data_IF_047214346764
#
_entry.id   IF_047214346764
#
_cell.length_a   1.000
_cell.length_b   1.000
_cell.length_c   1.000
_cell.angle_alpha   90.00
_cell.angle_beta   90.00
_cell.angle_gamma   90.00
#
_symmetry.space_group_name_H-M   'P 1'
#
loop_
_entity.id
_entity.type
_entity.pdbx_description
1 polymer ?
#
# COMPACT_ATOMS: atom_id res chain seq x y z
N UNK A 1 -23.83 25.51 6.21
CA UNK A 1 -23.16 26.34 5.24
C UNK A 1 -22.77 24.92 4.03
N UNK A 2 -23.14 25.27 2.68
CA UNK A 2 -22.89 24.69 2.04
C UNK A 2 -22.01 25.00 1.23
N UNK A 3 -20.68 24.28 1.37
CA UNK A 3 -19.78 24.49 0.24
C UNK A 3 -19.89 24.25 -1.23
N UNK A 4 -19.92 25.13 -2.16
CA UNK A 4 -19.74 25.03 -3.72
C UNK A 4 -19.59 23.33 -3.90
N UNK A 5 -19.88 22.75 -5.23
CA UNK A 5 -19.68 21.63 -5.38
C UNK A 5 -18.01 21.54 -5.62
N UNK A 6 -18.39 22.74 -6.26
CA UNK A 6 -16.28 22.40 -7.05
C UNK A 6 -15.12 22.79 -6.31
N UNK A 7 -15.83 22.76 -4.54
CA UNK A 7 -14.91 23.14 -3.49
C UNK A 7 -15.07 21.86 -3.15
N UNK A 8 -15.88 20.74 -2.67
CA UNK A 8 -16.42 19.80 -1.66
C UNK A 8 -15.66 18.77 -1.99
N UNK A 9 -15.53 18.64 -3.63
CA UNK A 9 -14.29 17.72 -3.74
C UNK A 9 -12.70 17.50 -3.48
N UNK A 10 -12.04 18.31 -4.27
CA UNK A 10 -10.38 18.45 -3.10
C UNK A 10 -10.66 18.48 -2.05
N UNK A 11 -11.51 18.82 -0.54
CA UNK A 11 -11.28 19.04 0.56
C UNK A 11 -11.79 17.21 0.72
N UNK A 12 -12.81 16.73 0.69
CA UNK A 12 -13.30 15.29 0.51
C UNK A 12 -11.81 14.12 0.35
N UNK A 13 -11.10 14.58 -1.05
CA UNK A 13 -9.98 13.88 -0.95
C UNK A 13 -8.73 14.05 0.02
N UNK A 14 -8.61 15.15 0.16
CA UNK A 14 -7.82 15.60 1.34
C UNK A 14 -8.02 14.81 2.38
N UNK A 15 -9.36 15.18 3.04
CA UNK A 15 -9.61 14.50 3.95
C UNK A 15 -9.25 13.26 4.17
N UNK A 16 -9.68 11.88 2.85
CA UNK A 16 -9.75 10.89 2.94
C UNK A 16 -7.98 10.54 2.88
N UNK A 17 -7.33 11.37 2.25
CA UNK A 17 -5.72 11.09 1.99
C UNK A 17 -5.29 11.79 3.72
N UNK A 18 -5.81 12.70 4.18
CA UNK A 18 -4.87 12.93 5.54
C UNK A 18 -5.71 12.25 6.91
N UNK A 19 -6.88 11.24 6.64
CA UNK A 19 -7.39 10.28 8.03
C UNK A 19 -6.63 8.66 7.29
N UNK A 20 -5.97 8.36 5.96
CA UNK A 20 -5.94 7.44 5.70
C UNK A 20 -5.03 6.84 6.90
N UNK A 21 -4.89 5.28 6.90
CA UNK A 21 -3.73 4.30 7.74
C UNK A 21 -2.35 4.75 7.25
N UNK A 22 -1.65 5.46 5.96
CA UNK A 22 -0.36 5.74 5.74
C UNK A 22 0.35 6.90 6.73
N UNK A 23 -0.98 7.59 6.52
CA UNK A 23 -1.11 9.39 7.41
C UNK A 23 -0.48 8.91 9.04
N UNK A 24 -1.43 7.81 8.93
CA UNK A 24 -1.48 7.90 10.83
C UNK A 24 -0.08 6.96 11.06
N UNK A 25 0.17 6.19 10.41
CA UNK A 25 1.87 5.35 10.40
C UNK A 25 2.81 6.02 10.46
N UNK A 26 2.60 7.83 9.29
CA UNK A 26 3.77 8.29 9.47
C UNK A 26 3.63 9.67 10.57
N UNK A 27 2.71 9.78 10.96
CA UNK A 27 2.70 10.80 12.23
C UNK A 27 3.39 9.38 13.49
N UNK A 28 2.79 8.00 13.81
CA UNK A 28 2.96 7.62 14.41
C UNK A 28 4.69 7.33 14.82
N UNK A 29 5.19 6.98 13.62
CA UNK A 29 6.62 6.98 13.31
C UNK A 29 7.18 8.45 13.30
N UNK A 30 7.13 9.74 13.48
CA UNK A 30 7.55 10.59 13.58
C UNK A 30 7.35 11.37 14.85
N UNK A 31 6.13 10.66 16.05
CA UNK A 31 6.33 10.75 17.02
C UNK A 31 7.21 9.93 17.84
N UNK A 32 7.52 8.86 17.67
CA UNK A 32 8.41 7.53 17.84
C UNK A 32 9.81 8.16 17.82
N UNK A 33 10.21 9.02 16.67
CA UNK A 33 11.43 9.45 16.48
C UNK A 33 11.79 10.55 17.65
N UNK A 34 10.46 11.79 17.62
CA UNK A 34 10.92 12.88 18.45
C UNK A 34 10.79 11.91 20.37
N UNK A 35 9.62 11.49 20.47
CA UNK A 35 9.98 10.68 21.50
C UNK A 35 11.40 10.10 21.83
N UNK A 36 11.53 9.21 22.03
CA UNK A 36 12.84 8.38 21.71
C UNK A 36 14.67 9.57 21.42
N UNK A 37 14.85 9.93 20.07
CA UNK A 37 15.74 11.23 20.25
C UNK A 37 15.88 12.37 21.06
N UNK A 38 15.03 12.99 21.29
CA UNK A 38 14.40 13.59 22.15
C UNK A 38 15.10 13.82 23.82
N UNK A 39 14.49 12.46 24.05
CA UNK A 39 14.70 11.24 25.35
C UNK A 39 16.20 11.50 25.80
N UNK A 40 16.87 10.40 24.21
CA UNK A 40 18.12 10.26 24.51
C UNK A 40 19.33 11.61 24.42
N UNK A 41 18.44 12.50 23.78
CA UNK A 41 19.39 13.83 24.10
C UNK A 41 19.60 14.15 25.37
N UNK A 42 18.10 14.42 25.83
CA UNK A 42 18.47 14.96 27.53
C UNK A 42 18.85 13.90 28.48
N UNK A 43 19.02 12.40 28.09
CA UNK A 43 20.05 11.48 28.97
C UNK A 43 21.41 11.58 28.72
N UNK A 44 21.75 11.57 27.19
CA UNK A 44 22.99 10.58 26.49
C UNK A 44 23.98 11.84 25.59
N UNK A 45 23.10 13.21 25.33
CA UNK A 45 23.68 14.41 24.94
C UNK A 45 23.18 14.11 23.04
N UNK A 46 23.59 15.47 22.29
CA UNK A 46 23.49 15.44 21.33
C UNK A 46 24.45 14.16 20.21
N UNK A 47 25.58 13.93 20.29
CA UNK A 47 25.64 12.42 19.96
C UNK A 47 25.23 11.05 19.77
N UNK A 48 24.87 11.13 21.13
CA UNK A 48 24.21 9.88 20.91
C UNK A 48 22.42 9.61 20.65
N UNK A 49 21.98 10.96 20.55
CA UNK A 49 20.38 11.46 20.44
C UNK A 49 20.62 11.60 18.55
N UNK A 50 21.72 11.72 17.83
CA UNK A 50 21.95 11.84 16.82
C UNK A 50 22.58 10.09 15.54
N UNK A 51 22.82 9.52 16.59
CA UNK A 51 22.95 7.94 16.08
C UNK A 51 21.76 7.18 16.51
N UNK A 52 21.04 7.57 17.83
CA UNK A 52 19.92 6.84 18.11
C UNK A 52 19.12 7.29 16.96
N UNK A 53 18.93 8.45 16.49
CA UNK A 53 17.74 8.57 15.63
C UNK A 53 17.90 8.04 14.14
N UNK A 54 18.74 8.11 13.90
CA UNK A 54 19.00 6.86 13.19
C UNK A 54 18.65 5.26 12.92
N UNK A 55 18.94 4.99 14.14
CA UNK A 55 18.88 3.76 14.91
C UNK A 55 17.06 3.43 14.53
N UNK A 56 16.50 4.37 14.85
CA UNK A 56 14.72 4.70 14.77
C UNK A 56 14.57 4.95 12.94
N UNK A 57 15.19 5.75 12.28
CA UNK A 57 14.88 5.76 10.69
C UNK A 57 14.96 4.45 10.05
N UNK A 58 16.03 3.79 10.72
CA UNK A 58 16.65 2.45 9.95
C UNK A 58 15.49 1.30 10.56
N UNK A 59 14.41 1.79 11.32
CA UNK A 59 13.58 0.43 11.87
C UNK A 59 12.23 1.01 11.43
N UNK A 60 12.34 2.16 10.95
CA UNK A 60 10.55 2.75 10.45
C UNK A 60 10.16 1.95 8.98
N UNK A 61 11.09 1.63 8.61
CA UNK A 61 10.47 1.19 7.32
C UNK A 61 9.68 -0.40 7.19
N UNK A 62 9.88 -1.29 8.44
CA UNK A 62 9.81 -2.48 8.46
C UNK A 62 7.90 -2.30 9.04
N UNK A 63 7.96 -0.85 9.78
CA UNK A 63 7.33 -0.75 10.98
C UNK A 63 5.58 -0.40 10.28
N UNK A 64 4.98 -1.58 9.73
CA UNK A 64 3.40 -1.69 8.93
C UNK A 64 2.29 -2.12 9.77
N UNK A 65 1.21 -1.56 9.74
CA UNK A 65 0.35 -2.10 10.36
C UNK A 65 0.17 -4.00 10.42
N UNK A 66 0.36 -4.29 11.75
CA UNK A 66 0.48 -5.78 11.42
C UNK A 66 -0.42 -6.90 12.73
N UNK A 67 -0.74 -8.01 12.45
CA UNK A 67 -1.44 -9.05 13.50
C UNK A 67 -0.52 -8.65 14.58
N UNK A 68 -1.26 -8.29 16.09
CA UNK A 68 -0.73 -7.97 17.59
C UNK A 68 0.68 -8.81 17.66
N UNK A 69 0.29 -10.72 17.88
CA UNK A 69 1.17 -11.02 17.79
C UNK A 69 2.76 -11.48 17.09
N UNK A 70 2.61 -10.57 15.62
CA UNK A 70 2.99 -10.27 14.34
C UNK A 70 4.21 -8.89 14.60
N UNK A 71 3.73 -8.16 15.19
CA UNK A 71 4.69 -6.93 15.27
C UNK A 71 6.08 -7.41 15.26
N UNK A 72 6.44 -8.26 16.38
CA UNK A 72 7.80 -8.05 17.07
C UNK A 72 8.67 -8.95 15.49
N UNK A 73 8.08 -10.03 15.08
CA UNK A 73 8.46 -11.18 14.21
C UNK A 73 8.57 -9.70 13.01
N UNK A 74 8.18 -8.86 12.92
CA UNK A 74 8.47 -8.26 11.33
C UNK A 74 9.37 -7.15 12.22
N UNK A 75 9.38 -6.25 12.71
CA UNK A 75 10.81 -5.47 13.34
C UNK A 75 12.06 -6.23 13.43
N UNK A 76 12.02 -7.51 14.24
CA UNK A 76 13.65 -8.07 14.36
C UNK A 76 14.43 -8.68 13.42
N UNK A 77 13.77 -8.53 12.11
CA UNK A 77 14.68 -8.76 10.97
C UNK A 77 15.97 -7.84 10.61
N UNK A 78 14.97 -6.49 10.73
CA UNK A 78 15.78 -5.09 10.44
C UNK A 78 16.73 -4.91 11.58
N UNK A 79 16.86 -4.78 12.70
CA UNK A 79 17.25 -5.48 14.06
C UNK A 79 18.70 -6.23 13.67
N UNK A 80 18.20 -7.23 13.18
CA UNK A 80 19.78 -8.14 12.90
C UNK A 80 20.13 -7.90 11.85
N UNK A 81 19.67 -7.51 10.73
CA UNK A 81 20.51 -7.08 9.43
C UNK A 81 20.91 -5.76 9.66
N UNK A 82 19.95 -4.74 10.15
CA UNK A 82 20.64 -3.07 10.60
C UNK A 82 21.77 -3.27 11.02
N UNK A 83 22.20 -4.16 12.33
CA UNK A 83 23.39 -3.27 13.06
C UNK A 83 24.85 -3.85 12.81
N UNK A 84 24.72 -4.88 12.13
CA UNK A 84 26.20 -5.47 11.58
C UNK A 84 26.49 -4.86 10.35
N UNK A 85 25.75 -4.33 9.76
CA UNK A 85 25.66 -3.47 8.61
C UNK A 85 26.24 -2.31 9.15
N UNK A 86 25.50 -1.42 9.94
CA UNK A 86 26.03 -0.26 10.63
C UNK A 86 27.26 -0.22 11.48
N UNK A 87 27.71 -1.20 11.75
CA UNK A 87 28.66 -1.62 12.53
C UNK A 87 29.98 -1.72 11.85
N UNK A 88 29.93 -2.37 10.49
CA UNK A 88 30.77 -3.08 9.94
C UNK A 88 31.08 -1.33 8.95
N UNK A 89 30.47 -0.60 8.42
CA UNK A 89 30.19 0.73 7.83
C UNK A 89 31.28 1.80 9.12
N UNK A 90 30.79 1.70 10.28
CA UNK A 90 31.66 2.53 11.43
C UNK A 90 33.19 1.96 11.68
N UNK A 91 33.28 0.87 11.60
CA UNK A 91 34.13 0.08 12.08
C UNK A 91 35.41 -0.03 10.84
N UNK A 92 35.10 0.59 9.21
CA UNK A 92 35.79 0.86 7.90
C UNK A 92 36.34 2.52 8.04
N UNK A 93 35.59 3.15 8.56
CA UNK A 93 35.49 4.57 8.70
C UNK A 93 36.22 4.78 7.19
N UNK A 94 36.86 6.02 7.23
CA UNK A 94 36.70 6.61 5.70
C UNK A 94 37.60 5.90 4.40
N UNK A 95 38.47 4.44 4.84
CA UNK A 95 38.55 4.06 3.53
C UNK A 95 37.68 3.88 2.17
N UNK A 96 37.54 4.09 1.64
CA UNK A 96 36.88 4.64 0.35
C UNK A 96 36.73 2.93 -0.35
N UNK A 97 37.89 2.46 -0.46
CA UNK A 97 37.97 0.95 -1.40
C UNK A 97 36.95 0.00 -0.38
N UNK A 98 37.31 -0.31 0.83
CA UNK A 98 36.86 -0.86 1.69
C UNK A 98 35.37 -0.49 1.91
N UNK A 99 35.14 0.35 2.05
CA UNK A 99 33.69 1.13 1.90
C UNK A 99 33.09 0.67 0.54
N UNK A 100 33.35 0.78 -0.57
CA UNK A 100 32.75 0.14 -1.63
C UNK A 100 32.75 -0.87 -1.74
N UNK A 101 34.25 -1.69 -1.19
CA UNK A 101 33.76 -3.26 -1.17
C UNK A 101 32.36 -4.39 0.01
N UNK A 102 32.30 -3.21 0.86
CA UNK A 102 31.19 -3.37 1.76
C UNK A 102 29.83 -3.31 1.29
N UNK A 103 29.38 -2.04 0.66
CA UNK A 103 28.78 -1.36 0.51
C UNK A 103 27.94 -1.98 -0.87
N UNK A 104 28.61 -2.19 -1.95
CA UNK A 104 28.54 -3.00 -3.29
C UNK A 104 27.49 -4.47 -2.88
N UNK A 105 28.18 -5.42 -2.49
CA UNK A 105 27.79 -6.79 -1.77
C UNK A 105 26.16 -6.77 -0.59
N UNK A 106 26.22 -5.62 -0.02
CA UNK A 106 25.96 -5.24 0.93
C UNK A 106 24.66 -5.12 0.44
N UNK A 107 24.29 -4.18 -0.46
CA UNK A 107 23.34 -3.88 -1.18
C UNK A 107 22.30 -4.69 -2.10
N UNK A 108 23.27 -5.45 -2.74
CA UNK A 108 22.86 -6.92 -3.49
C UNK A 108 22.02 -7.73 -2.57
N UNK A 109 22.44 -8.30 -1.47
CA UNK A 109 22.32 -8.89 -0.89
C UNK A 109 20.95 -8.57 0.04
N UNK A 110 20.73 -6.65 0.41
CA UNK A 110 19.33 -5.88 1.01
C UNK A 110 18.52 -6.62 -0.32
N UNK A 111 19.02 -6.09 -0.98
CA UNK A 111 17.77 -6.09 -2.41
C UNK A 111 16.60 -7.19 -3.13
N UNK A 112 17.99 -8.32 -2.63
CA UNK A 112 17.45 -9.76 -2.69
C UNK A 112 16.59 -10.22 -2.29
N UNK A 113 17.11 -9.19 -0.77
CA UNK A 113 15.54 -9.46 -0.24
C UNK A 113 13.94 -9.59 -0.51
N UNK A 114 14.36 -8.77 -2.01
CA UNK A 114 12.84 -8.47 -2.30
C UNK A 114 12.25 -9.92 -2.63
N UNK A 115 12.70 -11.30 -2.61
CA UNK A 115 12.13 -12.29 -2.92
C UNK A 115 11.37 -12.86 -1.83
N UNK A 116 11.60 -12.13 -0.16
CA UNK A 116 10.23 -12.42 0.46
C UNK A 116 9.01 -11.61 0.08
N UNK A 117 8.80 -10.39 -0.83
CA UNK A 117 7.80 -9.89 -1.46
C UNK A 117 7.47 -8.59 -0.52
N UNK A 118 6.42 -8.66 0.07
CA UNK A 118 5.79 -7.52 0.71
C UNK A 118 6.67 -7.27 1.89
N UNK A 119 6.94 -8.27 2.54
CA UNK A 119 8.23 -8.13 4.01
C UNK A 119 9.42 -8.06 3.93
N UNK A 120 9.96 -8.28 2.41
CA UNK A 120 11.44 -8.35 1.84
C UNK A 120 11.58 -6.70 1.57
N UNK A 121 10.67 -6.07 1.02
CA UNK A 121 11.58 -4.57 0.56
C UNK A 121 11.37 -4.04 1.65
N UNK A 122 10.28 -3.63 2.40
CA UNK A 122 10.92 -2.93 3.68
C UNK A 122 11.95 -3.18 4.25
N UNK A 123 12.67 -4.21 4.44
CA UNK A 123 14.26 -4.81 5.30
C UNK A 123 14.82 -4.38 3.98
N UNK A 124 15.22 -4.51 2.96
CA UNK A 124 15.90 -4.46 2.32
C UNK A 124 16.29 -2.50 2.40
N UNK A 125 15.12 -1.75 2.49
CA UNK A 125 15.11 -0.51 2.85
C UNK A 125 15.71 -0.38 3.91
N UNK A 126 15.60 -0.67 5.01
CA UNK A 126 15.77 -0.73 6.38
C UNK A 126 17.79 -0.76 6.28
N UNK A 127 17.70 -2.06 5.74
CA UNK A 127 19.81 -2.16 5.45
C UNK A 127 20.14 -1.07 4.96
N UNK A 128 19.48 -0.59 3.50
CA UNK A 128 20.13 0.35 3.17
C UNK A 128 19.86 1.75 3.88
N UNK A 129 19.14 2.31 4.90
CA UNK A 129 19.22 3.00 5.82
C UNK A 129 20.41 2.86 6.87
N UNK A 130 20.53 1.77 7.42
CA UNK A 130 21.61 1.35 8.40
C UNK A 130 22.89 1.62 8.02
N UNK A 131 23.14 1.42 6.52
CA UNK A 131 24.37 1.48 5.39
C UNK A 131 24.41 2.68 5.62
N UNK A 132 23.82 3.75 4.64
CA UNK A 132 23.78 5.00 4.20
C UNK A 132 23.66 6.04 5.27
N UNK A 133 22.95 5.96 5.89
CA UNK A 133 22.81 7.03 7.81
C UNK A 133 24.25 6.54 8.38
N UNK A 134 24.88 5.70 8.62
CA UNK A 134 26.41 5.31 8.93
C UNK A 134 27.65 6.20 8.43
N UNK A 135 27.23 6.13 7.16
CA UNK A 135 28.25 7.09 6.50
C UNK A 135 28.36 8.74 7.14
N UNK A 136 26.98 8.92 7.24
CA UNK A 136 26.74 10.67 7.29
C UNK A 136 26.65 10.60 8.93
N UNK A 137 26.84 9.43 9.95
CA UNK A 137 27.91 9.64 11.10
C UNK A 137 28.84 9.90 11.33
N UNK A 138 29.66 11.28 11.81
CA UNK A 138 30.78 11.91 12.25
C UNK A 138 31.92 10.57 13.11
N UNK A 139 31.75 9.12 12.96
CA UNK A 139 32.24 9.00 13.90
C UNK A 139 33.50 8.45 14.50
N UNK A 140 34.66 8.73 13.58
CA UNK A 140 36.01 9.12 13.81
C UNK A 140 36.65 10.61 13.87
N UNK A 141 35.82 11.99 14.13
CA UNK A 141 36.48 12.99 13.96
C UNK A 141 36.22 13.48 14.94
N UNK A 142 35.35 12.97 15.87
CA UNK A 142 35.20 12.79 17.80
C UNK A 142 36.19 12.05 18.29
N UNK A 143 36.83 11.12 18.21
CA UNK A 143 37.64 10.17 18.84
C UNK A 143 36.46 9.13 19.51
N UNK A 144 35.58 8.92 19.22
CA UNK A 144 33.86 8.17 19.24
C UNK A 144 34.48 6.68 19.10
N UNK A 145 34.30 5.21 19.79
CA UNK A 145 34.81 4.14 18.68
C UNK A 145 33.67 3.50 18.02
N UNK A 146 33.47 2.75 17.05
CA UNK A 146 32.81 2.53 15.92
C UNK A 146 31.75 1.66 17.00
N UNK A 147 31.78 0.79 18.15
CA UNK A 147 31.79 0.35 18.89
C UNK A 147 29.74 1.05 19.87
N UNK A 148 30.93 2.46 20.57
CA UNK A 148 30.15 3.13 21.40
C UNK A 148 28.98 3.74 20.25
N UNK A 149 29.49 4.23 19.15
CA UNK A 149 28.04 4.44 18.00
C UNK A 149 27.31 3.77 18.17
N UNK A 150 27.62 2.02 17.88
CA UNK A 150 26.51 1.18 17.45
C UNK A 150 26.08 0.89 18.53
N UNK A 151 26.19 0.45 19.53
CA UNK A 151 25.25 0.64 20.88
C UNK A 151 24.62 2.10 20.93
N UNK A 152 24.21 3.31 20.65
CA UNK A 152 23.62 4.01 20.11
C UNK A 152 22.36 4.00 19.69
N UNK A 153 23.66 3.22 18.19
CA UNK A 153 22.06 2.75 16.71
C UNK A 153 21.50 2.16 17.41
N UNK A 154 21.85 0.93 18.24
CA UNK A 154 21.31 -0.39 18.73
C UNK A 154 19.92 0.07 19.53
N UNK A 155 20.49 0.96 20.89
CA UNK A 155 19.04 1.73 21.76
C UNK A 155 17.97 2.54 20.88
N UNK A 156 18.57 3.17 20.07
CA UNK A 156 17.45 3.62 19.37
C UNK A 156 16.55 2.70 18.18
N UNK A 157 17.17 1.75 17.59
CA UNK A 157 16.10 0.79 17.19
C UNK A 157 15.57 -0.02 17.97
N UNK A 158 16.50 -0.79 19.31
CA UNK A 158 14.97 -1.29 20.47
C UNK A 158 14.09 -0.17 20.74
N UNK A 159 14.74 0.71 21.09
CA UNK A 159 13.39 1.29 21.99
C UNK A 159 12.41 1.74 20.98
N UNK A 160 12.79 1.41 19.71
CA UNK A 160 11.89 2.17 18.70
C UNK A 160 11.24 0.60 18.57
N UNK A 161 11.30 -0.29 18.75
CA UNK A 161 10.86 -1.65 18.53
C UNK A 161 10.04 -1.85 19.61
N UNK A 162 9.89 -1.33 20.69
CA UNK A 162 8.88 -1.30 22.00
C UNK A 162 7.92 -0.39 21.77
N UNK A 163 8.59 0.77 21.03
CA UNK A 163 7.39 1.68 20.90
C UNK A 163 6.63 1.74 20.01
N UNK A 164 7.38 1.42 18.59
CA UNK A 164 6.47 0.58 17.57
C UNK A 164 5.29 -0.67 17.88
N UNK A 165 5.93 -1.42 18.72
CA UNK A 165 4.53 -2.40 19.33
C UNK A 165 4.08 -2.11 20.38
N UNK A 166 3.81 -1.38 21.19
CA UNK A 166 2.64 -0.60 21.99
C UNK A 166 2.08 0.15 21.16
N UNK A 167 2.24 1.20 19.87
CA UNK A 167 1.64 1.67 19.03
C UNK A 167 0.85 1.08 18.66
N UNK A 168 1.46 -0.39 18.03
CA UNK A 168 0.46 -1.12 17.12
C UNK A 168 -0.99 -1.31 17.87
N UNK A 169 -0.65 -2.01 19.20
CA UNK A 169 -1.72 -2.68 20.19
C UNK A 169 -2.67 -1.36 20.52
N UNK A 170 -2.10 -0.01 20.73
CA UNK A 170 -3.37 0.60 20.96
C UNK A 170 -4.25 1.16 19.88
N UNK A 171 -3.03 1.86 18.33
CA UNK A 171 -3.92 1.96 17.14
C UNK A 171 -4.49 0.30 16.67
N UNK A 172 -3.99 -0.71 16.98
CA UNK A 172 -4.72 -1.78 16.37
C UNK A 172 -6.17 -1.51 15.58
N UNK A 173 -6.99 -1.24 16.52
CA UNK A 173 -8.42 -0.90 16.79
C UNK A 173 -8.57 -0.10 15.26
N UNK A 174 -8.16 1.53 15.68
CA UNK A 174 -8.11 2.17 14.00
C UNK A 174 -7.64 1.25 12.53
N UNK A 175 -6.26 1.27 12.68
CA UNK A 175 -5.52 0.53 11.27
C UNK A 175 -6.66 -0.66 10.77
N UNK A 176 -7.49 -1.39 11.53
CA UNK A 176 -8.44 -1.90 11.43
C UNK A 176 -10.00 -1.53 10.66
N UNK A 177 -9.87 -0.64 10.87
CA UNK A 177 -11.45 0.40 10.34
C UNK A 177 -10.81 0.82 8.93
N UNK A 178 -9.61 1.82 9.02
CA UNK A 178 -8.92 2.65 7.85
C UNK A 178 -8.45 1.24 6.71
N UNK A 179 -8.21 0.53 7.27
CA UNK A 179 -7.44 -0.56 6.17
C UNK A 179 -8.74 -1.08 5.53
N UNK A 180 -9.72 -1.33 6.04
CA UNK A 180 -11.02 -1.61 5.80
C UNK A 180 -11.66 -0.99 4.94
N UNK A 181 -11.83 0.65 4.99
CA UNK A 181 -12.44 1.76 4.84
C UNK A 181 -11.81 1.66 3.23
N UNK A 182 -9.97 1.82 3.25
CA UNK A 182 -9.30 1.94 2.27
C UNK A 182 -9.58 0.97 0.95
N UNK A 183 -9.87 -0.49 1.36
CA UNK A 183 -10.16 -1.57 0.58
C UNK A 183 -11.78 -0.98 -0.09
N UNK A 184 -12.58 -0.37 0.55
CA UNK A 184 -13.84 0.02 0.39
C UNK A 184 -13.93 0.96 -0.56
N UNK A 185 -12.90 1.96 -0.88
CA UNK A 185 -12.58 2.98 -1.86
C UNK A 185 -11.83 2.68 -2.75
N UNK A 186 -11.11 1.40 -2.77
CA UNK A 186 -10.53 1.09 -3.79
C UNK A 186 -11.61 -0.57 -5.08
N UNK A 187 -12.65 -0.58 -4.15
CA UNK A 187 -13.74 -1.20 -4.70
C UNK A 187 -14.99 -0.73 -5.35
N UNK A 188 -14.56 0.74 -4.77
CA UNK A 188 -15.64 1.69 -5.43
C UNK A 188 -15.12 2.39 -6.49
N UNK A 189 -13.76 2.40 -6.40
CA UNK A 189 -13.17 3.09 -7.51
C UNK A 189 -12.77 2.01 -8.81
N UNK A 190 -13.12 0.45 -8.72
CA UNK A 190 -13.03 -0.27 -9.62
C UNK A 190 -14.49 -0.56 -10.16
N UNK A 191 -15.50 -0.45 -9.32
CA UNK A 191 -17.02 -0.41 -9.51
C UNK A 191 -17.10 0.93 -11.09
N UNK A 192 -16.27 1.91 -10.91
CA UNK A 192 -16.12 3.53 -11.46
C UNK A 192 -15.65 2.75 -12.87
N UNK A 193 -14.65 2.43 -12.20
CA UNK A 193 -13.75 1.89 -13.93
C UNK A 193 -14.51 0.79 -14.64
N UNK A 194 -15.20 0.03 -14.17
CA UNK A 194 -15.90 -1.08 -15.00
C UNK A 194 -17.39 -0.90 -15.42
N UNK A 195 -17.98 0.24 -14.77
CA UNK A 195 -19.00 1.25 -15.03
C UNK A 195 -18.64 1.83 -16.49
N UNK A 196 -17.65 2.81 -16.57
CA UNK A 196 -17.24 3.38 -17.43
C UNK A 196 -16.72 2.34 -19.11
N UNK A 197 -16.61 0.81 -18.53
CA UNK A 197 -16.33 0.06 -19.79
C UNK A 197 -18.18 -0.12 -20.45
N UNK A 198 -19.06 0.31 -19.50
CA UNK A 198 -20.45 0.13 -20.71
C UNK A 198 -20.75 1.21 -21.45
N UNK A 199 -19.49 1.72 -21.92
CA UNK A 199 -19.82 3.54 -23.05
C UNK A 199 -18.74 3.04 -23.60
N UNK A 200 -17.72 2.64 -23.96
CA UNK A 200 -16.70 2.41 -24.62
C UNK A 200 -16.49 2.72 -26.03
N UNK A 201 -17.73 2.77 -26.71
CA UNK A 201 -17.65 2.84 -28.14
C UNK A 201 -17.95 4.45 -28.69
N UNK A 202 -18.49 5.21 -27.72
CA UNK A 202 -18.26 6.56 -27.82
C UNK A 202 -16.90 7.33 -27.87
N UNK A 203 -15.82 6.93 -27.32
CA UNK A 203 -14.58 7.42 -27.10
C UNK A 203 -13.33 6.80 -27.87
N UNK A 204 -14.03 5.87 -28.16
CA UNK A 204 -13.15 6.00 -29.74
C UNK A 204 -13.05 6.39 -31.06
N UNK A 205 -13.90 6.97 -31.28
CA UNK A 205 -14.44 8.17 -32.24
C UNK A 205 -13.48 9.04 -32.17
N UNK A 206 -12.42 9.71 -30.88
CA UNK A 206 -12.30 10.84 -30.81
C UNK A 206 -10.36 10.53 -31.12
N UNK A 207 -10.27 10.89 -31.72
CA UNK A 207 -8.32 10.85 -32.41
C UNK A 207 -7.53 11.56 -31.56
N UNK A 208 -7.37 11.59 -30.48
CA UNK A 208 -6.27 12.54 -29.94
C UNK A 208 -5.49 11.63 -28.72
N UNK A 209 -4.34 11.26 -29.68
CA UNK A 209 -3.10 10.69 -29.53
C UNK A 209 -1.88 11.38 -28.33
N UNK A 210 -2.57 11.55 -27.19
CA UNK A 210 -1.91 11.83 -26.09
C UNK A 210 -2.05 10.08 -24.94
N UNK A 211 -1.25 9.84 -24.77
CA UNK A 211 -0.48 8.47 -24.09
C UNK A 211 -2.00 7.84 -22.93
N UNK A 212 -2.92 7.75 -23.52
CA UNK A 212 -4.27 7.20 -22.99
C UNK A 212 -3.72 6.17 -22.21
N UNK A 213 -3.52 5.51 -21.26
CA UNK A 213 -3.38 4.50 -20.77
C UNK A 213 -5.07 3.95 -21.26
N UNK A 214 -4.98 2.90 -22.21
CA UNK A 214 -5.70 1.79 -22.31
C UNK A 214 -6.84 1.51 -20.70
N UNK A 215 -8.09 1.81 -21.48
CA UNK A 215 -9.28 1.40 -20.13
C UNK A 215 -8.86 0.05 -19.54
N UNK A 216 -8.32 -0.92 -20.13
CA UNK A 216 -8.19 -2.41 -19.83
C UNK A 216 -6.84 -1.88 -18.85
N UNK A 217 -5.51 -1.24 -19.21
CA UNK A 217 -4.27 -1.42 -18.67
C UNK A 217 -4.93 -0.58 -17.15
N UNK A 218 -5.73 0.22 -17.25
CA UNK A 218 -5.75 0.97 -16.29
C UNK A 218 -6.83 -0.30 -15.35
N UNK A 219 -8.26 -0.86 -15.48
CA UNK A 219 -8.68 -1.97 -14.60
C UNK A 219 -7.99 -3.12 -14.27
N UNK A 220 -6.91 -3.77 -15.36
CA UNK A 220 -5.42 -4.64 -14.46
C UNK A 220 -5.14 -4.31 -13.14
N UNK A 221 -4.65 -2.82 -13.64
CA UNK A 221 -3.59 -2.17 -12.33
C UNK A 221 -4.76 -1.81 -10.86
N UNK A 222 -6.07 -1.60 -11.14
CA UNK A 222 -7.15 -1.21 -10.49
C UNK A 222 -7.24 -2.74 -9.48
N UNK A 223 -7.15 -3.77 -10.16
CA UNK A 223 -7.93 -5.05 -9.77
C UNK A 223 -6.42 -5.53 -8.82
N UNK A 224 -4.98 -5.85 -9.47
CA UNK A 224 -3.70 -5.73 -8.67
C UNK A 224 -3.77 -5.11 -7.36
N UNK A 225 -4.00 -3.85 -7.88
CA UNK A 225 -4.04 -2.76 -6.43
C UNK A 225 -4.76 -3.35 -5.10
N UNK A 226 -5.87 -3.56 -5.93
CA UNK A 226 -7.01 -3.94 -4.82
C UNK A 226 -6.84 -5.45 -3.97
N UNK A 227 -6.76 -6.15 -4.93
CA UNK A 227 -5.60 -7.53 -4.59
C UNK A 227 -4.62 -7.38 -3.41
N UNK A 228 -3.67 -6.63 -3.75
CA UNK A 228 -2.72 -6.66 -2.99
C UNK A 228 -3.20 -5.66 -1.16
N UNK A 229 -4.08 -5.08 -1.61
CA UNK A 229 -5.18 -4.10 -0.42
C UNK A 229 -5.44 -5.00 0.44
N UNK A 230 -5.81 -6.08 -0.14
CA UNK A 230 -7.31 -7.06 0.34
C UNK A 230 -6.63 -8.15 1.02
N UNK A 231 -5.24 -8.25 0.47
CA UNK A 231 -4.36 -8.95 1.46
C UNK A 231 -3.55 -8.84 2.78
N UNK A 232 -3.56 -7.18 2.78
CA UNK A 232 -2.95 -6.68 3.91
C UNK A 232 -4.17 -6.68 5.00
N UNK A 233 -5.09 -6.33 4.76
CA UNK A 233 -6.68 -6.43 5.16
C UNK A 233 -6.70 -7.57 5.70
N UNK A 234 -6.87 -8.62 5.02
CA UNK A 234 -7.20 -10.06 5.51
C UNK A 234 -6.03 -10.61 7.23
N UNK A 235 -4.77 -10.05 6.70
CA UNK A 235 -3.51 -10.60 7.54
C UNK A 235 -4.20 -10.09 8.93
N UNK A 236 -4.47 -8.54 8.60
CA UNK A 236 -4.68 -8.02 10.21
C UNK A 236 -6.36 -8.02 10.74
N UNK A 237 -7.60 -7.75 9.94
CA UNK A 237 -8.50 -8.22 10.41
C UNK A 237 -9.10 -9.33 11.03
N UNK A 238 -8.46 -10.43 10.20
CA UNK A 238 -9.23 -11.77 10.02
C UNK A 238 -8.20 -12.22 11.49
N UNK A 239 -7.14 -11.60 12.33
CA UNK A 239 -6.59 -12.28 13.49
C UNK A 239 -7.32 -12.20 14.46
N UNK A 240 -7.98 -13.41 14.97
CA UNK A 240 -8.60 -13.57 16.32
C UNK A 240 -10.19 -12.66 16.49
N UNK A 241 -10.97 -12.60 15.55
CA UNK A 241 -12.06 -12.02 15.66
C UNK A 241 -12.88 -12.50 16.64
N UNK A 242 -12.50 -11.92 18.19
CA UNK A 242 -12.73 -12.58 19.30
C UNK A 242 -14.50 -11.44 19.73
N UNK A 243 -14.28 -10.34 19.48
CA UNK A 243 -15.10 -9.51 19.85
C UNK A 243 -15.74 -8.77 18.87
N UNK A 244 -17.30 -8.27 19.08
CA UNK A 244 -18.30 -8.23 18.06
C UNK A 244 -17.95 -7.19 17.40
N UNK A 245 -16.73 -6.21 17.50
CA UNK A 245 -16.13 -5.31 16.66
C UNK A 245 -15.52 -5.77 15.51
N UNK A 246 -14.57 -6.60 15.90
CA UNK A 246 -13.71 -7.18 14.92
C UNK A 246 -14.41 -8.29 14.37
N UNK A 247 -15.46 -9.34 14.70
CA UNK A 247 -16.62 -9.69 14.34
C UNK A 247 -17.06 -8.89 13.08
N UNK A 248 -17.54 -7.98 13.31
CA UNK A 248 -18.16 -6.87 12.34
C UNK A 248 -16.87 -6.37 11.18
N UNK A 249 -16.06 -6.41 11.52
CA UNK A 249 -14.97 -5.61 10.84
C UNK A 249 -14.43 -7.23 9.78
N UNK A 250 -14.40 -8.17 10.31
CA UNK A 250 -14.42 -9.30 9.64
C UNK A 250 -15.51 -9.99 8.51
N UNK A 251 -16.59 -9.68 9.27
CA UNK A 251 -17.69 -9.79 8.47
C UNK A 251 -17.80 -8.99 6.83
N UNK A 252 -17.68 -7.60 7.20
CA UNK A 252 -17.74 -6.86 6.31
C UNK A 252 -16.49 -7.02 5.30
N UNK A 253 -14.89 -7.35 5.39
CA UNK A 253 -14.00 -8.27 5.12
C UNK A 253 -14.80 -8.97 4.16
N UNK A 254 -14.64 -9.91 4.28
CA UNK A 254 -15.54 -10.94 3.80
C UNK A 254 -16.58 -10.75 2.30
N UNK A 255 -17.66 -9.79 2.72
CA UNK A 255 -18.57 -9.24 1.79
C UNK A 255 -18.16 -8.62 0.60
N UNK A 256 -16.83 -7.77 1.05
CA UNK A 256 -16.29 -7.23 0.35
C UNK A 256 -15.41 -7.69 -0.80
N UNK A 257 -14.96 -9.17 0.26
CA UNK A 257 -14.42 -9.81 -0.91
C UNK A 257 -15.45 -10.86 -1.74
N UNK A 258 -16.69 -11.06 -1.58
CA UNK A 258 -17.88 -11.23 -2.55
C UNK A 258 -18.06 -10.66 -3.68
N UNK A 259 -18.20 -9.14 -3.55
CA UNK A 259 -18.27 -8.06 -4.54
C UNK A 259 -17.15 -8.20 -5.06
N UNK A 260 -16.03 -8.10 -4.57
CA UNK A 260 -14.87 -8.24 -5.67
C UNK A 260 -15.27 -9.56 -6.78
N UNK A 261 -15.45 -10.49 -6.16
CA UNK A 261 -15.55 -11.98 -7.07
C UNK A 261 -16.81 -11.44 -8.22
N UNK A 262 -17.85 -10.83 -7.26
CA UNK A 262 -19.02 -10.46 -8.69
C UNK A 262 -18.71 -9.62 -10.18
N UNK A 263 -17.91 -8.46 -9.14
CA UNK A 263 -16.91 -7.50 -10.01
C UNK A 263 -16.12 -7.97 -11.23
N UNK A 264 -15.80 -9.33 -10.67
CA UNK A 264 -14.26 -9.66 -11.66
C UNK A 264 -15.42 -10.63 -12.44
N UNK A 265 -16.40 -11.30 -12.28
CA UNK A 265 -17.19 -12.41 -12.94
C UNK A 265 -18.03 -11.46 -14.43
N UNK A 266 -18.33 -10.20 -14.21
CA UNK A 266 -19.04 -9.25 -14.57
C UNK A 266 -18.30 -9.20 -16.13
N UNK A 267 -17.11 -9.17 -16.12
CA UNK A 267 -15.78 -8.55 -17.13
C UNK A 267 -16.47 -8.82 -18.43
N UNK A 268 -16.23 -10.32 -18.57
CA UNK A 268 -16.61 -11.16 -20.33
C UNK A 268 -18.02 -10.48 -20.90
N UNK A 269 -19.25 -10.16 -19.50
CA UNK A 269 -20.17 -10.40 -20.04
C UNK A 269 -20.78 -9.07 -20.75
N UNK A 270 -19.57 -7.68 -20.31
CA UNK A 270 -19.50 -6.36 -20.43
C UNK A 270 -18.82 -6.86 -21.84
N UNK A 271 -17.50 -6.72 -22.05
CA UNK A 271 -17.30 -7.37 -23.38
C UNK A 271 -17.64 -7.62 -24.53
N UNK A 272 -18.87 -8.81 -24.34
CA UNK A 272 -19.85 -9.38 -25.04
C UNK A 272 -20.45 -8.20 -25.78
N UNK A 273 -21.61 -8.24 -24.85
CA UNK A 273 -22.18 -6.89 -25.24
C UNK A 273 -22.43 -5.23 -25.82
N UNK A 274 -21.03 -4.61 -25.23
CA UNK A 274 -20.99 -3.53 -25.91
C UNK A 274 -21.05 -2.95 -27.19
N UNK A 275 -20.71 -4.20 -28.27
CA UNK A 275 -21.23 -4.00 -29.46
C UNK A 275 -22.54 -4.24 -29.90
N UNK A 276 -23.70 -4.91 -29.11
CA UNK A 276 -24.78 -4.87 -29.76
C UNK A 276 -25.49 -3.74 -29.37
N UNK A 277 -26.08 -2.59 -30.41
CA UNK A 277 -26.87 -1.56 -30.49
C UNK A 277 -28.07 -1.57 -29.71
N UNK A 278 -28.76 -2.97 -30.01
CA UNK A 278 -30.14 -3.38 -28.81
C UNK A 278 -30.32 -3.24 -27.50
N UNK A 279 -28.68 -3.41 -26.71
CA UNK A 279 -28.96 -3.39 -25.48
C UNK A 279 -28.67 -2.52 -24.96
N UNK A 280 -27.94 -1.26 -25.65
CA UNK A 280 -27.52 0.08 -24.85
C UNK A 280 -28.85 0.43 -24.05
N UNK A 281 -29.85 0.59 -23.99
CA UNK A 281 -30.50 1.10 -23.23
C UNK A 281 -30.14 0.30 -21.30
N UNK A 282 -30.23 -0.76 -21.94
CA UNK A 282 -30.08 -1.72 -20.46
C UNK A 282 -28.97 -1.31 -19.67
N UNK A 283 -27.22 -1.37 -20.97
CA UNK A 283 -25.74 -0.80 -20.82
C UNK A 283 -25.73 0.21 -19.59
N UNK A 284 -26.52 1.46 -20.33
CA UNK A 284 -27.09 2.60 -19.52
C UNK A 284 -27.10 2.62 -18.50
N UNK A 285 -28.07 1.88 -18.09
CA UNK A 285 -29.32 1.60 -17.02
C UNK A 285 -28.27 0.91 -15.71
N UNK A 286 -27.82 0.33 -16.50
CA UNK A 286 -26.65 -0.90 -15.44
C UNK A 286 -25.23 0.25 -14.92
N UNK A 287 -24.75 0.57 -15.63
CA UNK A 287 -23.69 1.68 -15.71
C UNK A 287 -24.06 2.52 -14.84
N UNK A 288 -24.92 3.13 -14.74
CA UNK A 288 -25.99 3.99 -13.52
C UNK A 288 -25.99 3.62 -12.15
N UNK A 289 -26.81 2.77 -12.08
CA UNK A 289 -26.79 1.56 -11.00
C UNK A 289 -25.74 1.36 -10.03
N UNK A 290 -24.44 1.01 -10.79
CA UNK A 290 -23.15 0.46 -10.81
C UNK A 290 -22.39 1.72 -10.32
N UNK A 291 -22.50 3.24 -10.83
CA UNK A 291 -21.93 4.51 -10.11
C UNK A 291 -22.69 4.67 -9.49
N UNK A 292 -24.04 4.51 -8.68
CA UNK A 292 -24.83 4.94 -8.04
C UNK A 292 -24.01 4.03 -6.49
N UNK A 293 -23.95 2.57 -6.52
CA UNK A 293 -23.48 1.90 -5.64
C UNK A 293 -22.32 1.99 -5.40
N UNK A 294 -21.26 2.89 -6.44
CA UNK A 294 -19.84 2.80 -5.91
C UNK A 294 -19.68 4.86 -5.07
N UNK A 295 -20.87 5.12 -5.10
CA UNK A 295 -20.98 6.21 -4.01
C UNK A 295 -21.44 5.53 -2.73
N UNK A 296 -22.37 4.81 -2.72
CA UNK A 296 -23.05 4.17 -1.64
C UNK A 296 -21.91 3.54 -0.43
N UNK A 297 -20.99 2.84 -1.58
CA UNK A 297 -19.46 1.93 -0.92
C UNK A 297 -18.63 2.74 -0.23
N UNK A 298 -18.77 4.25 -1.02
CA UNK A 298 -17.74 5.34 -0.58
C UNK A 298 -18.29 6.16 0.67
N UNK A 299 -19.73 6.14 0.76
CA UNK A 299 -20.39 7.47 1.78
C UNK A 299 -20.21 6.16 2.92
N UNK A 300 -20.55 4.89 3.09
CA UNK A 300 -19.91 3.94 4.00
C UNK A 300 -18.11 4.07 4.09
N UNK A 301 -17.28 3.70 3.29
CA UNK A 301 -15.71 4.25 3.92
C UNK A 301 -15.67 5.24 4.56
N UNK A 302 -16.24 6.28 4.02
CA UNK A 302 -15.97 7.98 4.61
C UNK A 302 -16.71 8.01 5.91
N UNK A 303 -17.78 7.24 6.39
CA UNK A 303 -18.32 7.00 7.85
C UNK A 303 -17.55 6.11 8.51
N UNK A 304 -16.69 5.29 7.89
CA UNK A 304 -15.92 4.27 8.91
C UNK A 304 -14.91 4.90 8.99
N UNK A 305 -14.33 6.06 8.31
CA UNK A 305 -13.05 7.25 8.57
C UNK A 305 -13.41 7.76 9.55
N UNK A 306 -14.68 8.28 9.35
CA UNK A 306 -15.45 9.84 10.26
C UNK A 306 -15.68 8.87 12.24
N UNK A 307 -15.57 7.49 11.96
CA UNK A 307 -16.32 7.11 13.36
C UNK A 307 -17.87 6.73 13.46
N UNK A 308 -18.59 7.58 12.26
CA UNK A 308 -19.43 7.22 12.59
C UNK A 308 -20.46 6.48 12.24
N UNK A 309 -21.99 6.21 12.15
CA UNK A 309 -23.29 5.12 11.56
C UNK A 309 -23.16 5.72 10.36
N UNK A 310 -23.21 4.63 9.12
CA UNK A 310 -23.35 4.62 8.05
C UNK A 310 -24.81 4.57 8.00
N UNK A 311 -25.46 5.87 7.00
CA UNK A 311 -26.74 5.91 6.44
C UNK A 311 -27.19 5.04 5.31
N UNK A 312 -28.33 4.12 5.64
CA UNK A 312 -28.89 3.00 4.52
C UNK A 312 -29.74 3.98 3.43
N UNK A 313 -29.57 3.08 2.23
CA UNK A 313 -30.32 3.50 1.42
C UNK A 313 -31.24 2.60 0.78
N UNK A 314 -31.95 3.14 -0.28
CA UNK A 314 -33.15 1.85 -1.11
C UNK A 314 -32.46 1.20 -2.52
N UNK A 315 -32.59 -0.40 -1.68
CA UNK A 315 -32.13 -0.90 -2.84
C UNK A 315 -32.62 -0.33 -4.53
N UNK A 316 -31.79 -0.69 -5.23
CA UNK A 316 -31.86 -0.01 -6.41
C UNK A 316 -33.06 -1.17 -7.20
N UNK A 317 -32.82 -3.14 -7.21
CA UNK A 317 -33.26 -4.16 -7.66
C UNK A 317 -34.78 -3.79 -8.20
N UNK A 318 -35.60 -2.94 -7.34
CA UNK A 318 -36.77 -2.66 -8.08
C UNK A 318 -37.04 -2.25 -9.62
N UNK A 319 -35.61 -1.35 -9.67
CA UNK A 319 -35.68 -0.46 -10.96
C UNK A 319 -34.86 -1.34 -11.68
N UNK A 320 -33.66 -2.30 -11.75
CA UNK A 320 -32.93 -3.52 -12.63
C UNK A 320 -34.32 -4.41 -12.90
N UNK A 321 -35.11 -4.65 -12.29
CA UNK A 321 -36.00 -5.46 -12.48
C UNK A 321 -37.35 -4.84 -13.75
N UNK A 322 -37.80 -4.15 -13.83
CA UNK A 322 -38.23 -2.96 -15.11
C UNK A 322 -37.37 -2.79 -16.33
N UNK A 323 -36.17 -3.25 -16.08
CA UNK A 323 -35.66 -3.14 -17.16
C UNK A 323 -36.41 -3.25 -18.81
N UNK A 324 -36.42 -2.74 -19.62
CA UNK A 324 -37.05 -3.27 -21.14
C UNK A 324 -35.64 -4.08 -21.40
N UNK A 325 -36.19 -5.43 -21.53
CA UNK A 325 -35.47 -6.69 -22.63
C UNK A 325 -35.88 -6.77 -23.68
N UNK A 326 -34.51 -6.27 -24.67
CA UNK A 326 -34.97 -6.70 -26.29
C UNK A 326 -35.37 -8.46 -26.44
N UNK A 327 -35.90 -8.57 -28.29
CA UNK A 327 -36.28 -9.70 -28.02
C UNK A 327 -35.61 -10.50 -27.90
N UNK A 328 -35.34 -12.07 -27.80
CA UNK A 328 -34.54 -13.03 -27.50
C UNK A 328 -34.42 -13.11 -29.36
N UNK A 329 -33.09 -12.90 -29.56
CA UNK A 329 -32.62 -13.22 -30.87
C UNK A 329 -31.78 -14.78 -31.08
N UNK A 330 -32.16 -16.03 -31.39
CA UNK A 330 -31.70 -17.21 -31.54
C UNK A 330 -30.07 -16.54 -32.58
N UNK A 331 -29.48 -17.51 -31.71
CA UNK A 331 -27.77 -17.49 -31.90
C UNK A 331 -27.21 -18.64 -32.28
N UNK A 332 -26.72 -18.86 -33.38
CA UNK A 332 -26.00 -20.48 -33.87
C UNK A 332 -24.94 -20.91 -33.31
N UNK A 333 -24.37 -19.84 -31.78
CA UNK A 333 -23.34 -20.25 -31.55
C UNK A 333 -23.03 -19.26 -30.47
N UNK A 334 -22.97 -19.99 -29.12
CA UNK A 334 -22.83 -19.18 -27.52
C UNK A 334 -24.54 -18.31 -26.90
N UNK A 335 -24.89 -17.85 -25.73
CA UNK A 335 -25.78 -17.90 -25.07
C UNK A 335 -25.99 -16.29 -26.02
N UNK A 336 -27.31 -16.10 -26.25
CA UNK A 336 -27.76 -14.97 -26.46
C UNK A 336 -27.77 -13.99 -26.29
N UNK A 337 -27.15 -12.70 -26.67
CA UNK A 337 -26.97 -11.36 -25.99
C UNK A 337 -27.75 -10.92 -24.99
N UNK A 338 -29.43 -11.28 -25.02
CA UNK A 338 -30.58 -11.14 -24.49
C UNK A 338 -30.29 -11.71 -22.98
N UNK A 339 -29.93 -12.78 -23.04
CA UNK A 339 -29.48 -13.96 -21.37
C UNK A 339 -28.08 -13.56 -20.87
N UNK A 340 -27.39 -12.88 -21.85
CA UNK A 340 -26.22 -11.99 -21.46
C UNK A 340 -26.14 -11.14 -20.34
N UNK A 341 -27.14 -10.41 -20.80
CA UNK A 341 -27.75 -8.52 -20.42
C UNK A 341 -28.36 -9.13 -18.94
N UNK A 342 -29.38 -10.04 -18.90
CA UNK A 342 -29.92 -10.61 -17.89
C UNK A 342 -29.40 -10.80 -16.39
N UNK A 343 -28.20 -11.57 -16.97
CA UNK A 343 -27.19 -12.43 -16.26
C UNK A 343 -26.28 -11.11 -15.63
N UNK A 344 -25.95 -10.23 -16.27
CA UNK A 344 -25.32 -8.66 -16.13
C UNK A 344 -26.08 -8.02 -15.16
N UNK A 345 -27.78 -8.05 -15.86
CA UNK A 345 -28.28 -7.11 -15.03
C UNK A 345 -28.37 -7.99 -13.14
N UNK A 346 -28.17 -9.08 -12.71
CA UNK A 346 -28.69 -10.00 -11.44
C UNK A 346 -27.49 -10.02 -11.07
N UNK A 347 -26.11 -9.94 -11.52
CA UNK A 347 -25.01 -9.81 -11.02
C UNK A 347 -24.69 -7.89 -10.86
N UNK A 348 -25.36 -7.47 -11.12
CA UNK A 348 -25.45 -5.87 -10.45
C UNK A 348 -26.51 -6.08 -8.88
N UNK A 349 -27.54 -6.45 -9.43
CA UNK A 349 -28.39 -6.69 -8.54
C UNK A 349 -27.56 -7.18 -7.25
N UNK A 350 -26.80 -8.66 -7.84
CA UNK A 350 -26.27 -9.05 -6.34
C UNK A 350 -24.87 -7.85 -5.72
N UNK A 351 -24.40 -7.25 -6.18
CA UNK A 351 -23.99 -5.96 -5.67
C UNK A 351 -24.61 -5.04 -5.02
N UNK A 352 -26.10 -5.01 -5.61
CA UNK A 352 -27.04 -4.25 -4.80
C UNK A 352 -27.19 -4.97 -3.27
N UNK A 353 -27.34 -5.80 -3.01
CA UNK A 353 -27.67 -6.76 -2.01
C UNK A 353 -26.85 -6.72 -1.01
N UNK A 354 -25.54 -7.24 -1.83
CA UNK A 354 -24.10 -6.72 -0.83
C UNK A 354 -23.88 -5.87 0.00
N UNK A 355 -24.08 -4.78 -1.15
CA UNK A 355 -23.77 -2.98 -0.65
C UNK A 355 -24.48 -2.77 0.71
N UNK A 356 -26.48 -3.48 0.60
CA UNK A 356 -26.79 -3.04 1.73
C UNK A 356 -26.63 -4.11 2.87
N UNK A 357 -26.55 -5.35 2.68
CA UNK A 357 -26.08 -6.24 3.92
C UNK A 357 -24.88 -5.49 4.39
N UNK A 358 -23.64 -5.13 4.01
CA UNK A 358 -22.46 -4.45 4.06
C UNK A 358 -22.67 -3.28 4.87
N UNK A 359 -23.36 -2.78 4.26
CA UNK A 359 -24.05 -1.04 5.77
C UNK A 359 -25.05 -1.94 6.58
N UNK A 360 -25.74 -2.64 6.34
CA UNK A 360 -26.69 -3.12 7.59
C UNK A 360 -25.49 -4.10 8.90
N UNK A 361 -24.47 -4.78 8.51
CA UNK A 361 -23.54 -5.09 9.31
C UNK A 361 -22.78 -3.71 10.22
N UNK A 362 -22.70 -2.80 9.06
CA UNK A 362 -21.45 -1.85 9.86
C UNK A 362 -22.57 -0.79 10.55
N UNK A 363 -23.51 -0.96 10.36
CA UNK A 363 -24.32 -0.11 11.41
C UNK A 363 -25.22 -1.06 12.51
N UNK A 364 -24.80 -2.61 12.69
CA UNK A 364 -24.90 -3.18 14.09
C UNK A 364 -26.73 -4.00 13.38
N UNK A 365 -27.34 -3.58 12.79
CA UNK A 365 -28.37 -4.18 12.44
C UNK A 365 -28.93 -5.42 11.78
N UNK A 366 -27.40 -5.99 11.61
CA UNK A 366 -27.21 -7.45 11.17
C UNK A 366 -26.07 -8.21 11.59
N UNK A 367 -26.32 -9.62 12.14
CA UNK A 367 -25.26 -9.98 12.58
C UNK A 367 -24.04 -10.42 11.42
N UNK A 368 -22.96 -10.21 11.26
CA UNK A 368 -21.97 -10.76 10.34
C UNK A 368 -21.64 -12.32 10.20
N UNK A 369 -21.82 -12.62 9.16
CA UNK A 369 -21.68 -14.16 8.65
C UNK A 369 -20.37 -14.78 8.21
N UNK A 370 -20.15 -15.72 9.52
CA UNK A 370 -18.75 -16.14 9.77
C UNK A 370 -18.46 -17.08 10.10
N UNK A 371 -19.25 -18.24 9.37
CA UNK A 371 -20.03 -19.65 9.16
C UNK A 371 -18.82 -19.90 8.45
N UNK A 372 -18.34 -19.61 7.42
CA UNK A 372 -17.40 -19.92 6.45
C UNK A 372 -15.56 -19.70 6.97
N UNK A 373 -16.38 -18.67 7.91
CA UNK A 373 -14.76 -18.16 8.27
C UNK A 373 -14.11 -18.68 9.56
N UNK A 374 -15.25 -19.14 10.31
CA UNK A 374 -14.29 -19.57 12.02
C UNK A 374 -13.60 -21.38 11.50
N UNK A 375 -14.51 -21.93 10.15
CA UNK A 375 -13.76 -23.58 9.73
C UNK A 375 -12.57 -23.34 9.52
N UNK A 376 -12.30 -21.90 8.39
CA UNK A 376 -10.84 -21.98 7.39
C UNK A 376 -10.15 -20.69 7.91
N UNK A 377 -10.26 -20.12 8.63
CA UNK A 377 -9.38 -18.45 8.53
C UNK A 377 -7.96 -18.99 8.27
N UNK A 378 -8.02 -19.71 8.63
CA UNK A 378 -5.89 -19.84 9.08
C UNK A 378 -5.39 -19.91 7.50
N UNK A 379 -6.24 -20.43 6.49
CA UNK A 379 -6.19 -20.27 4.99
C UNK A 379 -6.10 -19.19 4.24
N UNK A 380 -6.58 -18.35 5.22
CA UNK A 380 -6.73 -16.77 4.62
C UNK A 380 -5.32 -15.94 5.33
N UNK A 381 -4.53 -16.10 6.54
CA UNK A 381 -3.74 -15.54 6.89
C UNK A 381 -2.63 -15.90 6.22
N UNK A 382 -1.86 -15.01 5.59
CA UNK A 382 -0.49 -15.02 5.82
C UNK A 382 0.69 -15.73 6.12
N UNK A 383 1.16 -16.74 5.98
CA UNK A 383 1.94 -17.44 6.82
C UNK A 383 3.19 -16.55 7.59
N UNK A 384 2.99 -16.33 9.17
CA UNK A 384 4.29 -15.39 9.79
C UNK A 384 5.49 -15.69 9.62
N UNK A 385 5.74 -16.63 9.18
CA UNK A 385 7.55 -17.45 9.26
C UNK A 385 7.84 -16.68 7.86
N UNK A 386 9.45 -16.22 8.23
CA UNK A 386 10.49 -16.13 7.07
C UNK A 386 10.72 -17.90 6.61
N UNK A 387 10.37 -17.61 5.09
CA UNK A 387 10.51 -19.39 4.65
C UNK A 387 12.19 -18.96 3.99
N UNK A 388 12.81 -20.17 3.23
CA UNK A 388 13.62 -20.09 2.53
C UNK A 388 13.35 -20.44 1.22
N UNK A 389 12.23 -20.82 0.63
CA UNK A 389 11.73 -21.25 -0.11
C UNK A 389 11.88 -20.24 -1.99
N UNK A 390 11.47 -18.91 -0.99
CA UNK A 390 11.81 -17.87 -2.15
C UNK A 390 13.06 -17.66 -3.17
N UNK A 391 13.81 -17.97 -1.73
CA UNK A 391 15.27 -17.62 -1.80
C UNK A 391 16.11 -19.02 -3.19
N UNK A 392 15.25 -19.89 -3.16
CA UNK A 392 16.00 -20.91 -3.74
C UNK A 392 15.05 -20.90 -5.47
N UNK A 393 14.05 -20.66 -5.10
CA UNK A 393 13.52 -19.89 -6.64
C UNK A 393 14.61 -18.82 -7.28
N UNK A 394 15.61 -18.30 -6.53
CA UNK A 394 16.48 -16.94 -7.28
C UNK A 394 17.77 -17.72 -8.46
N UNK A 395 17.85 -18.70 -7.85
CA UNK A 395 19.06 -19.34 -9.03
C UNK A 395 18.79 -19.30 -10.21
N UNK A 396 17.38 -19.05 -10.82
CA UNK A 396 17.54 -18.47 -12.35
C UNK A 396 17.61 -17.24 -12.41
N UNK A 397 18.28 -16.96 -13.85
CA UNK A 397 18.69 -15.75 -13.94
C UNK A 397 17.33 -14.80 -14.55
N UNK A 398 15.94 -15.58 -14.60
CA UNK A 398 15.10 -14.92 -15.74
C UNK A 398 14.30 -14.31 -14.30
N UNK A 399 14.72 -14.76 -13.15
CA UNK A 399 14.27 -14.28 -11.81
C UNK A 399 13.96 -12.60 -11.45
N UNK A 400 12.51 -12.27 -11.32
CA UNK A 400 12.30 -10.53 -11.16
C UNK A 400 13.12 -10.12 -10.12
N UNK A 401 13.61 -10.55 -8.71
CA UNK A 401 14.18 -10.05 -7.69
C UNK A 401 15.93 -9.95 -8.10
N UNK A 402 16.04 -11.04 -8.76
CA UNK A 402 17.82 -11.09 -8.91
C UNK A 402 17.99 -9.80 -9.77
N UNK A 403 17.45 -9.81 -10.98
CA UNK A 403 17.65 -9.05 -11.93
C UNK A 403 17.55 -7.20 -11.28
N UNK A 404 16.25 -7.58 -9.87
CA UNK A 404 15.94 -6.22 -9.52
C UNK A 404 17.41 -5.74 -8.53
N UNK A 405 17.89 -7.21 -7.31
CA UNK A 405 19.28 -6.97 -6.76
C UNK A 405 20.30 -6.49 -8.09
N UNK A 406 20.28 -7.06 -9.13
CA UNK A 406 21.76 -6.65 -9.53
C UNK A 406 21.99 -5.34 -10.35
N UNK A 407 20.36 -4.59 -10.82
CA UNK A 407 20.59 -3.58 -11.13
C UNK A 407 20.76 -2.32 -10.17
N UNK A 408 19.84 -3.25 -8.41
CA UNK A 408 19.81 -2.07 -7.55
C UNK A 408 21.91 -1.57 -7.21
N UNK A 409 22.64 -3.29 -7.07
CA UNK A 409 24.02 -3.06 -6.78
C UNK A 409 24.87 -2.56 -7.45
N UNK A 410 24.64 -1.91 -9.10
CA UNK A 410 25.37 -1.50 -10.16
C UNK A 410 24.47 -0.21 -9.67
N UNK A 411 23.42 0.12 -9.56
CA UNK A 411 22.84 1.80 -9.78
C UNK A 411 23.81 2.13 -8.03
N UNK A 412 23.85 1.76 -6.86
CA UNK A 412 24.62 2.05 -5.99
C UNK A 412 26.12 2.47 -6.07
N UNK A 413 26.70 0.95 -6.73
CA UNK A 413 28.13 0.98 -7.19
C UNK A 413 28.36 2.43 -8.29
N UNK A 414 27.76 2.81 -9.06
CA UNK A 414 27.66 3.49 -9.69
C UNK A 414 27.31 5.30 -9.00
N UNK A 415 26.89 4.80 -8.16
CA UNK A 415 26.39 6.35 -7.46
C UNK A 415 27.43 6.44 -6.40
N UNK A 416 28.12 5.45 -5.91
CA UNK A 416 29.08 5.54 -4.71
C UNK A 416 30.03 6.10 -5.59
N UNK A 417 30.83 5.53 -6.95
CA UNK A 417 32.06 6.04 -7.45
C UNK A 417 31.69 7.39 -7.74
N UNK A 418 30.48 7.55 -8.03
CA UNK A 418 30.73 9.07 -8.78
C UNK A 418 30.14 9.76 -7.41
N UNK A 419 29.80 9.60 -6.23
CA UNK A 419 30.13 10.03 -5.23
C UNK A 419 31.45 11.13 -4.60
N UNK A 420 32.60 10.20 -4.74
CA UNK A 420 34.17 10.44 -4.60
C UNK A 420 34.64 10.65 -5.38
N UNK A 421 34.08 10.72 -7.04
CA UNK A 421 34.65 11.78 -7.79
C UNK A 421 34.36 13.32 -7.97
N UNK A 422 33.48 13.46 -7.45
CA UNK A 422 32.25 15.20 -7.20
C UNK A 422 32.42 15.51 -6.34
N UNK A 423 33.15 17.04 -6.17
CA UNK A 423 33.72 17.75 -5.42
C UNK A 423 32.64 18.30 -4.11
N UNK A 424 31.57 17.66 -4.20
CA UNK A 424 30.75 17.93 -3.34
C UNK A 424 30.73 17.42 -1.90
N UNK A 425 31.72 18.19 -1.35
CA UNK A 425 32.35 17.03 -0.13
C UNK A 425 31.84 17.10 1.12
N UNK A 426 30.14 17.52 0.82
CA UNK A 426 29.95 17.95 2.25
C UNK A 426 28.84 16.62 2.44
N UNK A 427 28.02 15.73 1.50
CA UNK A 427 26.87 14.71 1.73
C UNK A 427 27.28 13.01 0.60
N UNK A 428 27.85 12.84 0.66
CA UNK A 428 28.35 12.20 -0.68
C UNK A 428 26.62 11.01 -0.36
N UNK A 429 26.31 10.54 0.73
CA UNK A 429 25.35 9.72 1.24
C UNK A 429 23.93 10.13 0.41
N UNK A 430 23.75 11.48 -0.11
CA UNK A 430 22.64 11.61 -0.36
C UNK A 430 22.56 11.03 -1.84
N UNK A 431 22.74 10.73 -2.64
CA UNK A 431 23.06 10.11 -3.78
C UNK A 431 22.72 8.65 -3.93
N UNK A 432 23.38 8.23 -2.88
CA UNK A 432 23.03 6.70 -2.23
C UNK A 432 21.36 6.27 -1.55
N UNK A 433 21.29 7.63 -1.02
CA UNK A 433 19.63 7.60 -0.07
C UNK A 433 18.87 8.09 -1.47
N UNK A 434 18.63 8.41 -2.22
CA UNK A 434 17.92 8.86 -3.71
C UNK A 434 17.81 7.82 -4.27
N UNK A 435 19.10 6.93 -4.88
CA UNK A 435 18.81 5.28 -5.18
C UNK A 435 17.80 4.95 -5.16
N UNK A 436 17.98 4.96 -3.28
CA UNK A 436 18.09 3.55 -2.65
C UNK A 436 16.45 3.62 -2.23
N UNK A 437 15.76 4.90 -2.57
CA UNK A 437 14.46 5.48 -2.35
C UNK A 437 13.73 5.69 -3.41
N UNK A 438 14.28 5.88 -4.68
CA UNK A 438 13.79 5.80 -6.07
C UNK A 438 13.75 4.51 -6.96
N UNK A 439 14.74 3.67 -6.50
CA UNK A 439 14.64 2.23 -7.11
C UNK A 439 13.61 1.54 -6.79
N UNK A 440 12.77 0.93 -7.99
CA UNK A 440 11.83 -0.01 -7.86
C UNK A 440 11.94 -1.10 -8.74
N UNK A 441 11.05 -2.58 -8.44
CA UNK A 441 11.50 -3.07 -9.40
C UNK A 441 10.84 -3.08 -10.65
N UNK A 442 9.91 -2.47 -10.91
CA UNK A 442 9.53 -2.43 -12.16
C UNK A 442 10.35 -0.52 -12.63
N UNK A 443 10.37 -0.44 -13.86
CA UNK A 443 10.74 1.12 -14.52
C UNK A 443 9.42 1.57 -14.50
N UNK A 444 7.96 1.47 -14.68
CA UNK A 444 7.08 2.03 -14.75
C UNK A 444 7.26 3.53 -12.90
N UNK A 445 7.41 2.38 -12.16
CA UNK A 445 7.01 2.65 -10.67
C UNK A 445 8.24 3.29 -10.11
N UNK A 446 9.68 2.80 -10.88
CA UNK A 446 10.87 4.10 -10.89
C UNK A 446 10.45 5.15 -11.22
N UNK A 447 10.15 5.69 -12.42
CA UNK A 447 9.90 6.94 -12.95
C UNK A 447 8.53 7.59 -11.86
N UNK A 448 7.47 7.01 -11.81
CA UNK A 448 6.38 7.39 -10.26
C UNK A 448 6.97 8.10 -9.53
N UNK A 449 7.71 6.87 -8.74
CA UNK A 449 8.71 7.22 -7.11
C UNK A 449 9.92 8.68 -8.02
N UNK A 450 10.48 8.50 -9.05
CA UNK A 450 11.25 9.89 -8.93
C UNK A 450 10.48 11.70 -9.24
N UNK A 451 9.24 11.21 -9.86
CA UNK A 451 8.41 12.26 -10.30
C UNK A 451 8.31 13.01 -8.82
N UNK A 452 7.37 11.97 -8.14
CA UNK A 452 7.11 12.63 -6.59
C UNK A 452 8.31 12.83 -5.80
N UNK A 453 9.13 12.52 -5.52
CA UNK A 453 10.13 12.82 -5.33
C UNK A 453 10.67 14.44 -5.81
N UNK A 454 10.85 14.75 -6.59
CA UNK A 454 11.17 15.62 -7.38
C UNK A 454 10.40 16.50 -7.02
N UNK A 455 8.78 16.70 -7.27
CA UNK A 455 7.68 17.62 -6.91
C UNK A 455 7.91 17.93 -4.99
N UNK A 456 8.33 16.53 -4.16
CA UNK A 456 8.00 17.11 -2.98
C UNK A 456 9.60 18.03 -2.79
N UNK A 457 10.67 17.44 -3.19
CA UNK A 457 11.49 17.89 -2.85
C UNK A 457 11.60 19.59 -3.35
N UNK A 458 11.02 20.17 -4.85
CA UNK A 458 10.75 21.20 -4.84
C UNK A 458 9.58 21.97 -4.06
N UNK A 459 8.29 21.26 -3.79
CA UNK A 459 7.93 21.98 -2.70
C UNK A 459 7.96 22.20 -1.63
N UNK A 460 9.10 21.03 -0.43
CA UNK A 460 9.41 21.10 0.49
C UNK A 460 10.58 22.25 0.23
N UNK A 461 11.32 22.93 -0.18
CA UNK A 461 12.28 23.80 -0.68
C UNK A 461 11.36 24.99 -0.46
N UNK A 462 10.25 25.34 -1.54
CA UNK A 462 9.84 26.49 -1.86
C UNK A 462 8.98 26.52 0.06
N UNK A 463 8.42 25.69 0.75
CA UNK A 463 7.73 25.51 1.52
C UNK A 463 9.07 26.82 3.06
N UNK A 464 9.92 26.06 3.09
CA UNK A 464 11.09 25.85 3.74
C UNK A 464 11.87 27.60 3.28
N UNK A 465 11.98 27.87 2.28
CA UNK A 465 12.20 29.50 1.99
C UNK A 465 11.09 30.28 2.08
N UNK A 466 10.18 30.17 1.83
CA UNK A 466 9.23 30.85 2.49
C UNK A 466 8.61 31.23 3.98
N UNK A 467 9.31 30.02 5.01
CA UNK A 467 9.50 30.17 6.41
C UNK A 467 10.72 31.16 7.07
N UNK A 468 11.59 31.04 5.97
CA UNK A 468 12.94 32.11 6.56
C UNK A 468 12.71 33.46 6.22
#
# INVERSE_FOLDING_TARGET
MHLPRSIAHPALVFARVAASHYVLIGISAGLGLLIISGGVHLLLGSFASAAAAIGVIAAVPPDQPAPRRGKLRQLLPAVVVGLPLFFGVQWIGDDALLLGLLIVPASFLAFLGAAWGKRGIPLSVSAMFAIIFSIAVPGHAEGVSALKTTMYFALGMGLYVVYATISNIVLNARYRTLMLADTLLSIAALMRTQAAQFTLQEAAATDDADVVVSPVGRLIREQAALADQLQAARDILLESPRTPSRQRLAGMLIQTLEMRDHLLASELDVEALVNHTSHQPVLVALRRTLEQLAREVERLADSLIAGRKPVPFASHRPALTKLAWAAEEATMVGPSPAILARGLADRVGHLDDETLRLIAVARGDQPPNLANVRATWQMFVSPTSWSWRPMKSLWRWDAPPLRHALRAAMAIATGYAISLALPWGTHPYWVLLTITVVLRGSFAQTIERRNSRVFGTLLGSLLAGGLI
#
